data_IF_491482175898
#
_entry.id   IF_491482175898
#
_cell.length_a   1.000
_cell.length_b   1.000
_cell.length_c   1.000
_cell.angle_alpha   90.00
_cell.angle_beta   90.00
_cell.angle_gamma   90.00
#
_symmetry.space_group_name_H-M   'P 1'
#
loop_
_entity.id
_entity.type
_entity.pdbx_description
1 polymer ?
#
# COMPACT_ATOMS: atom_id res chain seq x y z
N UNK A 1 -5.91 -13.39 10.21
CA UNK A 1 -5.09 -14.44 8.93
C UNK A 1 -4.90 -13.89 7.63
N UNK A 2 -5.67 -12.99 6.96
CA UNK A 2 -5.74 -12.19 5.93
C UNK A 2 -4.76 -11.43 5.76
N UNK A 3 -4.43 -10.51 7.15
CA UNK A 3 -2.94 -9.85 7.03
C UNK A 3 -1.32 -10.82 7.17
N UNK A 4 -1.68 -12.20 7.35
CA UNK A 4 -0.74 -13.07 7.77
C UNK A 4 -0.25 -13.77 6.34
N UNK A 5 -1.58 -13.89 5.39
CA UNK A 5 -1.49 -14.26 4.00
C UNK A 5 -0.69 -13.41 3.44
N UNK A 6 -1.27 -11.87 3.60
CA UNK A 6 -0.54 -10.90 2.39
C UNK A 6 1.04 -10.98 3.02
N UNK A 7 1.68 -10.75 4.26
CA UNK A 7 2.80 -10.48 4.48
C UNK A 7 3.86 -11.87 4.05
N UNK A 8 3.07 -13.28 3.97
CA UNK A 8 3.69 -14.35 3.45
C UNK A 8 3.67 -14.45 1.90
N UNK A 9 3.25 -13.42 1.02
CA UNK A 9 3.13 -14.02 -0.95
C UNK A 9 1.80 -14.76 -0.82
N UNK A 10 1.19 -15.05 -0.15
CA UNK A 10 -0.02 -16.01 -0.36
C UNK A 10 -1.32 -15.07 -0.87
N UNK A 11 -0.93 -15.00 -2.43
CA UNK A 11 -1.82 -13.85 -2.74
C UNK A 11 -3.45 -14.51 -3.14
N UNK A 12 -3.55 -15.54 -4.01
CA UNK A 12 -4.76 -16.51 -3.65
C UNK A 12 -5.78 -16.54 -2.48
N UNK A 13 -5.10 -16.93 -1.39
CA UNK A 13 -5.93 -17.35 -0.51
C UNK A 13 -6.27 -15.77 -0.16
N UNK A 14 -4.73 -15.05 -0.06
CA UNK A 14 -5.75 -13.10 0.25
C UNK A 14 -6.87 -13.32 -0.21
N UNK A 15 -6.69 -12.83 -1.39
CA UNK A 15 -7.97 -12.29 -2.32
C UNK A 15 -9.15 -13.44 -1.90
N UNK A 16 -8.87 -14.95 -2.16
CA UNK A 16 -10.31 -15.50 -1.65
C UNK A 16 -10.90 -15.06 -0.05
N UNK A 17 -9.98 -14.60 0.63
CA UNK A 17 -10.54 -14.61 2.41
C UNK A 17 -11.06 -13.10 2.11
N UNK A 18 -10.18 -12.04 1.70
CA UNK A 18 -10.85 -10.72 1.02
C UNK A 18 -12.11 -10.75 0.83
N UNK A 19 -12.40 -11.14 -0.46
CA UNK A 19 -13.79 -12.02 -0.98
C UNK A 19 -14.60 -12.78 -0.15
N UNK A 20 -14.51 -13.57 0.45
CA UNK A 20 -15.30 -13.89 1.61
C UNK A 20 -15.95 -13.23 2.66
N UNK A 21 -14.44 -12.21 2.84
CA UNK A 21 -14.90 -11.47 4.15
C UNK A 21 -16.18 -10.48 3.45
N UNK A 22 -15.85 -10.00 2.50
CA UNK A 22 -17.03 -8.97 1.73
C UNK A 22 -18.82 -9.77 1.44
N UNK A 23 -18.43 -11.14 1.21
CA UNK A 23 -19.25 -11.62 0.92
C UNK A 23 -20.40 -11.89 2.23
N UNK A 24 -19.61 -11.75 3.58
CA UNK A 24 -20.38 -11.98 4.98
C UNK A 24 -20.81 -10.63 5.38
N UNK A 25 -20.45 -9.63 4.18
CA UNK A 25 -20.63 -8.15 4.66
C UNK A 25 -19.96 -7.44 5.53
N UNK A 26 -18.39 -8.00 5.55
CA UNK A 26 -17.32 -7.27 6.61
C UNK A 26 -16.88 -5.94 5.74
N UNK A 27 -17.12 -4.97 6.68
CA UNK A 27 -16.61 -3.43 6.82
C UNK A 27 -15.02 -3.61 6.51
N UNK A 28 -14.04 -3.27 5.60
CA UNK A 28 -12.43 -2.69 5.95
C UNK A 28 -12.49 -1.63 6.27
N UNK A 29 -11.87 -1.11 7.35
CA UNK A 29 -11.68 0.44 7.53
C UNK A 29 -10.19 0.76 6.67
N UNK A 30 -9.92 1.86 7.05
CA UNK A 30 -8.98 2.58 5.86
C UNK A 30 -7.48 1.93 6.83
N UNK A 31 -7.18 1.77 7.66
CA UNK A 31 -5.99 1.10 8.14
C UNK A 31 -5.65 -0.39 7.48
N UNK A 32 -6.88 -1.17 7.37
CA UNK A 32 -6.94 -2.71 7.08
C UNK A 32 -6.67 -2.32 5.42
N UNK A 33 -7.10 -1.39 4.97
CA UNK A 33 -6.90 -1.24 3.55
C UNK A 33 -5.33 -0.58 3.21
N UNK A 34 -4.80 0.22 4.50
CA UNK A 34 -3.22 0.98 4.34
C UNK A 34 -2.40 -0.50 4.48
N UNK A 35 -2.64 -1.34 5.35
CA UNK A 35 -1.76 -2.24 5.90
C UNK A 35 -1.22 -3.41 4.80
N UNK A 36 -2.39 -4.08 4.58
CA UNK A 36 -2.71 -5.12 3.00
C UNK A 36 -1.85 -4.21 1.71
N UNK A 37 -1.90 -3.33 1.56
CA UNK A 37 -1.37 -2.19 0.48
C UNK A 37 -0.02 -2.40 0.97
N UNK A 38 0.43 -2.23 1.68
CA UNK A 38 1.77 -2.22 2.62
C UNK A 38 2.46 -3.14 2.79
N UNK A 39 1.72 -4.76 2.78
CA UNK A 39 2.59 -5.76 2.93
C UNK A 39 2.40 -6.13 1.34
N UNK A 40 1.69 -5.82 0.33
CA UNK A 40 1.56 -6.20 -1.04
C UNK A 40 3.16 -5.32 -1.77
N UNK A 41 3.12 -3.83 -1.13
CA UNK A 41 4.38 -3.34 -1.37
C UNK A 41 5.81 -3.63 -1.17
N UNK A 42 5.71 -4.32 0.30
CA UNK A 42 7.46 -4.91 0.69
C UNK A 42 7.48 -5.97 0.60
N UNK A 43 6.13 -6.49 -0.80
CA UNK A 43 6.73 -8.24 -1.40
C UNK A 43 6.81 -7.74 -2.73
N UNK A 44 6.87 -6.92 -3.18
CA UNK A 44 6.62 -6.11 -4.76
C UNK A 44 5.98 -6.53 -6.08
N UNK A 45 4.72 -6.71 -4.90
CA UNK A 45 3.37 -6.89 -5.36
C UNK A 45 2.51 -5.98 -5.63
N UNK A 46 3.01 -4.85 -7.00
CA UNK A 46 2.93 -3.44 -7.15
C UNK A 46 1.14 -3.68 -7.75
N UNK A 47 0.95 -4.47 -8.75
CA UNK A 47 -0.78 -4.91 -9.42
C UNK A 47 -1.47 -4.83 -8.01
N UNK A 48 -1.47 -6.17 -7.51
CA UNK A 48 -2.12 -5.87 -6.52
C UNK A 48 -2.36 -5.36 -5.13
N UNK A 49 -1.06 -4.42 -5.11
CA UNK A 49 -1.35 -3.23 -4.00
C UNK A 49 -1.90 -2.12 -4.74
N UNK A 50 -2.33 -2.04 -5.68
CA UNK A 50 -2.63 -0.81 -6.24
C UNK A 50 -4.18 -0.87 -6.75
N UNK A 51 -4.71 -2.37 -7.44
CA UNK A 51 -6.04 -3.46 -7.22
C UNK A 51 -6.51 -2.57 -5.54
N UNK A 52 -5.65 -3.26 -4.59
CA UNK A 52 -6.21 -2.63 -3.38
C UNK A 52 -6.41 -1.49 -2.81
N UNK A 53 -5.82 -0.58 -3.33
CA UNK A 53 -5.88 0.84 -3.51
C UNK A 53 -6.74 1.70 -4.01
N UNK A 54 -7.12 1.37 -4.89
CA UNK A 54 -8.48 1.29 -5.74
C UNK A 54 -9.41 1.46 -5.01
N UNK A 55 -9.47 0.51 -4.77
CA UNK A 55 -11.40 -0.07 -3.65
C UNK A 55 -10.86 0.68 -2.46
N UNK A 56 -10.18 1.22 -1.62
CA UNK A 56 -9.73 1.76 -0.76
C UNK A 56 -10.30 3.34 -0.97
N UNK A 57 -9.93 3.76 -2.28
CA UNK A 57 -10.92 5.31 -2.59
C UNK A 57 -11.85 5.03 -2.78
N UNK A 58 -12.97 4.13 -3.15
CA UNK A 58 -13.78 3.66 -3.65
C UNK A 58 -14.59 3.57 -2.62
N UNK A 59 -14.16 3.20 -1.04
CA UNK A 59 -14.67 2.79 0.44
C UNK A 59 -15.62 4.07 0.68
N UNK A 60 -16.70 3.98 0.78
CA UNK A 60 -17.67 5.42 1.62
C UNK A 60 -17.10 5.29 2.88
N UNK A 61 -16.27 4.52 3.63
CA UNK A 61 -15.84 5.24 5.03
C UNK A 61 -14.69 6.69 4.33
N UNK A 62 -14.83 7.90 5.45
CA UNK A 62 -14.14 8.64 5.36
C UNK A 62 -12.50 8.62 5.66
N UNK A 63 -11.66 9.10 4.31
CA UNK A 63 -10.12 8.83 4.19
C UNK A 63 -9.75 9.36 5.34
N UNK A 64 -8.33 8.63 5.57
CA UNK A 64 -7.58 8.65 7.03
C UNK A 64 -5.92 8.79 6.14
N UNK A 65 -5.74 9.59 6.63
CA UNK A 65 -4.28 10.61 6.05
C UNK A 65 -3.19 9.54 6.68
N UNK A 66 -3.18 8.25 7.40
CA UNK A 66 -2.31 7.74 8.08
C UNK A 66 -2.20 6.98 6.73
N UNK A 67 -2.97 5.70 6.48
CA UNK A 67 -3.07 4.82 5.45
C UNK A 67 -2.27 5.65 4.41
N UNK A 68 -2.48 6.75 3.43
CA UNK A 68 -1.66 7.06 2.67
C UNK A 68 -0.24 7.41 2.70
N UNK A 69 -0.06 8.07 4.05
CA UNK A 69 1.34 7.92 4.42
C UNK A 69 2.31 6.45 4.19
N UNK A 70 1.59 5.51 4.31
CA UNK A 70 2.30 4.48 4.86
C UNK A 70 2.07 3.38 3.25
N UNK A 71 1.43 3.98 2.45
CA UNK A 71 1.40 3.26 1.16
C UNK A 71 2.59 4.00 0.24
N UNK A 72 2.10 5.63 0.44
CA UNK A 72 3.44 7.00 -0.16
C UNK A 72 4.85 6.44 0.16
N UNK A 73 4.91 5.59 1.29
CA UNK A 73 6.52 5.31 1.76
C UNK A 73 6.45 3.86 1.05
N UNK A 74 5.46 3.18 0.84
CA UNK A 74 5.84 1.65 0.20
C UNK A 74 5.86 2.10 -1.17
N UNK A 75 5.77 2.88 -1.86
CA UNK A 75 5.95 3.28 -3.35
C UNK A 75 7.22 4.63 -3.29
N UNK A 76 7.86 4.15 -2.52
CA UNK A 76 9.37 5.08 -3.10
C UNK A 76 10.29 4.35 -4.52
N UNK A 77 10.08 3.22 -4.28
CA UNK A 77 10.65 2.62 -5.81
C UNK A 77 9.94 2.51 -6.82
N UNK A 78 8.86 3.10 -7.12
CA UNK A 78 8.12 3.31 -7.97
C UNK A 78 7.81 5.33 -8.09
N UNK A 79 8.27 5.85 -8.26
CA UNK A 79 8.43 7.37 -8.76
C UNK A 79 7.08 7.87 -9.27
N UNK A 80 6.61 7.41 -10.19
CA UNK A 80 5.01 7.66 -11.09
C UNK A 80 3.93 7.33 -10.01
N UNK A 81 3.41 6.30 -9.80
CA UNK A 81 2.61 5.98 -8.42
C UNK A 81 2.75 6.86 -7.33
N UNK A 82 3.79 7.13 -6.80
CA UNK A 82 4.16 7.80 -5.59
C UNK A 82 3.84 9.23 -5.96
N UNK A 83 3.80 9.81 -6.87
CA UNK A 83 3.37 11.25 -7.19
C UNK A 83 1.71 11.05 -7.37
N UNK A 84 1.07 9.81 -8.29
CA UNK A 84 -0.47 10.03 -8.90
C UNK A 84 -1.03 10.00 -6.84
N UNK A 85 -0.19 8.79 -6.12
CA UNK A 85 -0.89 8.82 -4.59
C UNK A 85 -1.11 9.59 -3.82
N UNK A 86 0.29 10.62 -4.00
CA UNK A 86 0.57 12.21 -3.36
C UNK A 86 -0.35 12.87 -3.84
N UNK A 87 -0.94 13.42 -5.33
CA UNK A 87 -1.65 14.08 -5.93
C UNK A 87 -3.32 13.93 -5.33
N UNK A 88 -3.31 12.40 -5.30
CA UNK A 88 -4.65 11.95 -4.69
C UNK A 88 -4.94 11.91 -2.58
N UNK A 89 -3.47 12.41 -1.86
CA UNK A 89 -3.73 12.67 -1.26
C UNK A 89 -3.90 13.89 -1.01
N UNK A 90 -2.92 14.58 -1.63
CA UNK A 90 -3.24 16.31 -1.50
C UNK A 90 -4.99 16.74 -2.00
N UNK A 91 -5.10 16.24 -2.52
CA UNK A 91 -7.05 16.68 -3.31
C UNK A 91 -7.69 16.29 -2.15
N UNK A 92 -6.95 15.36 -1.01
CA UNK A 92 -8.27 14.93 -0.37
C UNK A 92 -7.85 15.62 1.10
N UNK A 93 -6.65 16.05 1.57
CA UNK A 93 -6.16 16.38 2.48
C UNK A 93 -4.83 17.94 1.92
N UNK A 94 -5.57 19.30 1.59
CA UNK A 94 -4.72 20.19 1.14
C UNK A 94 -3.84 21.10 2.20
N UNK A 95 -4.07 20.67 3.20
CA UNK A 95 -3.80 21.91 4.62
C UNK A 95 -2.30 20.75 4.70
N UNK A 96 -2.36 19.67 4.35
CA UNK A 96 -0.92 18.38 4.71
C UNK A 96 0.18 18.51 4.18
N UNK A 97 0.96 18.49 4.19
CA UNK A 97 2.37 18.79 4.06
C UNK A 97 3.09 17.06 3.78
N UNK A 98 3.21 16.62 3.03
CA UNK A 98 3.79 15.02 2.98
C UNK A 98 5.16 15.30 2.75
N UNK A 99 5.53 14.60 3.57
CA UNK A 99 7.51 14.85 3.54
C UNK A 99 7.92 14.06 2.09
N UNK A 100 8.53 14.76 1.44
CA UNK A 100 9.38 13.98 -0.22
C UNK A 100 10.61 13.75 0.08
N UNK A 101 11.12 12.11 0.22
CA UNK A 101 12.26 12.02 0.58
C UNK A 101 13.30 12.85 -0.88
N UNK A 102 14.34 13.55 -0.63
CA UNK A 102 15.09 13.42 -1.81
C UNK A 102 15.48 11.89 -2.22
N UNK A 103 15.91 12.06 -4.00
CA UNK A 103 16.34 11.49 -4.80
C UNK A 103 17.09 10.57 -3.97
N UNK A 104 18.05 10.95 -3.92
CA UNK A 104 19.39 10.12 -3.23
C UNK A 104 19.65 8.87 -2.26
N UNK A 105 18.18 9.16 -1.20
CA UNK A 105 18.19 8.30 -0.33
C UNK A 105 17.01 6.86 -0.89
N UNK A 106 16.80 7.16 -2.46
CA UNK A 106 16.70 5.60 -3.16
C UNK A 106 17.22 4.65 -3.31
N UNK A 107 18.78 5.20 -3.47
CA UNK A 107 20.23 4.48 -4.03
C UNK A 107 20.49 3.59 -2.68
N UNK A 108 20.09 3.92 -1.67
CA UNK A 108 20.40 2.80 -0.51
C UNK A 108 20.27 1.49 -0.87
N UNK A 109 19.12 1.23 -1.35
CA UNK A 109 18.39 -0.08 -0.65
C UNK A 109 18.86 -1.38 -2.32
N UNK A 110 19.66 -1.13 -2.70
CA UNK A 110 19.85 -1.96 -3.98
C UNK A 110 21.28 -3.04 -3.61
N UNK A 111 21.92 -2.80 -2.41
CA UNK A 111 22.96 -2.94 -1.43
C UNK A 111 22.29 -4.19 -0.41
N UNK A 112 21.06 -4.17 -0.38
CA UNK A 112 21.00 -4.94 0.99
C UNK A 112 20.49 -6.10 -0.15
N UNK A 113 19.99 -6.55 -1.52
CA UNK A 113 19.73 -7.42 -2.17
C UNK A 113 20.76 -8.55 -2.75
N UNK A 114 21.83 -7.94 -2.87
CA UNK A 114 22.94 -8.67 -3.22
C UNK A 114 23.29 -9.34 -2.16
N UNK A 115 23.13 -9.61 -1.05
CA UNK A 115 23.60 -9.91 0.18
C UNK A 115 22.67 -11.44 0.44
N UNK A 116 21.94 -11.81 -0.03
CA UNK A 116 21.21 -12.85 -0.20
C UNK A 116 21.70 -14.06 -0.80
N UNK A 117 21.98 -13.58 -1.65
CA UNK A 117 22.70 -14.56 -3.11
C UNK A 117 24.06 -15.34 -2.70
N UNK A 118 24.96 -15.28 -1.72
CA UNK A 118 26.33 -16.08 -1.81
C UNK A 118 26.01 -16.70 -0.77
#
# INVERSE_FOLDING_TARGET
>A
MLMMLAKNKRVEETKQVWEDLKKEGVLFDQHTFGDIIRAYLDNAMLSEAMDIYREMRESPDRPLSLPFRVILKGLIPYPELREQVKDDFLELFPDMIVYDPPEDLFEEDEDRNKSEDD
#
